data_IF_408358251089
#
_entry.id   IF_408358251089
#
_cell.length_a   1.000
_cell.length_b   1.000
_cell.length_c   1.000
_cell.angle_alpha   90.00
_cell.angle_beta   90.00
_cell.angle_gamma   90.00
#
_symmetry.space_group_name_H-M   'P 1'
#
loop_
_entity.id
_entity.type
_entity.pdbx_description
1 polymer ?
#
# COMPACT_ATOMS: atom_id res chain seq x y z
N UNK A 1 23.47 23.52 -19.09
CA UNK A 1 22.55 24.64 -17.91
C UNK A 1 21.90 23.91 -16.94
N UNK A 2 22.34 24.07 -15.35
CA UNK A 2 21.64 22.81 -14.65
C UNK A 2 20.36 23.71 -14.33
N UNK A 3 19.33 23.95 -14.83
CA UNK A 3 18.13 24.64 -14.06
C UNK A 3 17.91 24.02 -13.09
N UNK A 4 18.25 25.16 -11.83
CA UNK A 4 17.71 25.03 -10.14
C UNK A 4 16.38 24.66 -10.50
N UNK A 5 15.81 22.99 -10.34
CA UNK A 5 14.51 23.20 -10.23
C UNK A 5 13.92 24.30 -8.67
N UNK A 6 12.85 25.08 -8.86
CA UNK A 6 12.40 26.07 -7.93
C UNK A 6 12.01 25.10 -6.88
N UNK A 7 11.88 25.61 -5.56
CA UNK A 7 11.77 24.67 -4.73
C UNK A 7 10.64 25.60 -4.08
N UNK A 8 9.78 24.43 -4.37
CA UNK A 8 8.05 23.97 -4.31
C UNK A 8 7.64 24.79 -3.30
N UNK A 9 6.99 25.26 -2.96
CA UNK A 9 5.93 26.01 -1.86
C UNK A 9 7.35 26.49 -0.93
N UNK A 10 8.28 27.28 -0.81
CA UNK A 10 8.93 27.59 -0.31
C UNK A 10 8.16 28.13 1.22
N UNK A 11 7.72 29.52 1.23
CA UNK A 11 7.46 29.84 2.24
C UNK A 11 6.41 29.31 3.80
N UNK A 12 5.13 28.46 2.91
CA UNK A 12 4.50 27.87 3.13
C UNK A 12 5.18 26.45 3.63
N UNK A 13 5.88 26.01 3.21
CA UNK A 13 7.09 24.88 3.83
C UNK A 13 7.93 25.23 4.71
N UNK A 14 8.36 26.48 5.03
CA UNK A 14 9.01 26.83 6.06
C UNK A 14 8.33 27.07 7.31
N UNK A 15 6.99 27.69 7.03
CA UNK A 15 5.47 27.74 8.03
C UNK A 15 5.35 26.34 8.51
N UNK A 16 4.97 25.22 8.09
CA UNK A 16 4.51 24.00 8.26
C UNK A 16 5.14 23.03 9.06
N UNK A 17 7.27 23.32 8.58
CA UNK A 17 7.80 22.39 9.38
C UNK A 17 8.03 23.25 10.95
N UNK A 18 7.88 24.57 10.81
CA UNK A 18 8.23 25.25 11.86
C UNK A 18 7.29 24.91 13.11
N UNK A 19 6.04 24.74 12.55
CA UNK A 19 5.09 24.09 13.27
C UNK A 19 5.49 22.20 13.74
N UNK A 20 5.42 21.65 12.85
CA UNK A 20 5.96 20.29 13.44
C UNK A 20 7.64 20.12 14.27
N UNK A 21 8.15 21.14 14.24
CA UNK A 21 9.10 21.36 15.08
C UNK A 21 8.53 21.81 16.79
N UNK A 22 7.92 22.96 16.99
CA UNK A 22 7.21 22.68 17.82
C UNK A 22 6.34 22.26 18.39
N UNK A 23 5.50 21.23 17.25
CA UNK A 23 4.66 20.45 18.63
C UNK A 23 5.95 19.07 18.82
N UNK A 24 7.22 18.76 17.96
CA UNK A 24 7.53 17.86 18.89
C UNK A 24 8.52 18.34 19.82
N UNK A 25 8.67 19.82 20.18
CA UNK A 25 9.36 20.44 21.26
C UNK A 25 8.54 20.26 22.38
N UNK A 26 7.09 20.38 22.53
CA UNK A 26 6.50 20.48 23.06
C UNK A 26 5.99 18.95 23.69
N UNK A 27 5.99 17.93 23.03
CA UNK A 27 5.58 16.66 23.26
C UNK A 27 6.23 15.43 23.51
N UNK A 28 7.42 16.23 22.90
CA UNK A 28 8.91 14.52 22.79
C UNK A 28 8.18 13.55 21.95
N UNK A 29 9.09 12.71 22.00
CA UNK A 29 9.03 11.18 21.26
C UNK A 29 7.86 10.23 22.22
N UNK A 30 7.65 9.42 21.92
CA UNK A 30 6.79 8.08 22.28
C UNK A 30 5.79 8.07 22.63
N UNK A 31 4.21 9.33 21.74
CA UNK A 31 3.33 9.31 21.63
C UNK A 31 2.79 8.35 20.69
N UNK A 32 1.35 7.99 20.37
CA UNK A 32 0.80 7.23 19.17
C UNK A 32 0.74 8.42 18.04
N UNK A 33 0.58 7.85 17.02
CA UNK A 33 1.11 8.89 15.54
C UNK A 33 -0.46 9.98 15.65
N UNK A 34 -1.75 9.07 16.37
CA UNK A 34 -2.69 10.33 16.42
C UNK A 34 -2.97 11.51 17.03
N UNK A 35 -1.54 11.46 18.29
CA UNK A 35 -1.66 12.93 18.73
C UNK A 35 -0.94 13.56 18.14
N UNK A 36 0.51 13.08 17.85
CA UNK A 36 1.37 14.30 16.53
C UNK A 36 0.80 14.30 14.83
N UNK A 37 -0.62 14.04 14.90
CA UNK A 37 -1.74 14.44 14.01
C UNK A 37 -2.43 15.42 14.42
N UNK A 38 -3.03 15.13 15.42
CA UNK A 38 -4.13 16.12 16.14
C UNK A 38 -3.37 17.34 16.68
N UNK A 39 -1.92 17.68 17.10
CA UNK A 39 -1.11 18.05 17.48
C UNK A 39 -0.74 19.23 16.39
N UNK A 40 -0.30 18.73 15.36
CA UNK A 40 -0.13 19.75 14.31
C UNK A 40 -1.17 20.38 13.14
N UNK A 41 -2.27 19.23 13.23
CA UNK A 41 -3.51 20.52 13.21
C UNK A 41 -3.77 21.50 14.06
N UNK A 42 -3.64 21.52 15.52
CA UNK A 42 -3.76 22.52 15.63
C UNK A 42 -3.22 23.65 15.90
N UNK A 43 -1.55 23.34 15.66
CA UNK A 43 -0.48 23.93 15.10
C UNK A 43 -0.72 24.81 14.10
N UNK A 44 -0.93 23.96 12.76
CA UNK A 44 -1.41 24.42 11.51
C UNK A 44 -2.40 25.58 11.41
N UNK A 45 -3.62 25.29 12.29
CA UNK A 45 -4.62 26.18 12.61
C UNK A 45 -4.22 27.51 12.80
N UNK A 46 -3.69 27.48 14.16
CA UNK A 46 -3.11 28.68 14.69
C UNK A 46 -2.09 29.61 13.79
N UNK A 47 -1.42 28.57 13.28
CA UNK A 47 -0.76 29.27 12.07
C UNK A 47 -1.23 29.98 10.78
N UNK A 48 -2.80 29.70 10.95
CA UNK A 48 -4.11 30.56 9.17
C UNK A 48 -3.49 29.29 8.46
N UNK A 49 -2.86 27.97 9.00
CA UNK A 49 -2.46 27.54 6.96
C UNK A 49 -3.93 26.51 7.05
N UNK A 50 -4.60 26.58 6.13
CA UNK A 50 -5.94 25.73 6.08
C UNK A 50 -5.20 24.04 6.04
N UNK A 51 -5.88 23.04 6.84
CA UNK A 51 -5.83 21.44 6.61
C UNK A 51 -6.93 20.75 6.56
N UNK A 52 -6.67 19.73 6.70
CA UNK A 52 -7.95 18.69 6.47
C UNK A 52 -7.13 17.88 7.28
N UNK A 53 -7.15 17.06 8.52
CA UNK A 53 -7.24 15.61 9.01
C UNK A 53 -7.61 14.60 8.34
N UNK A 54 -6.87 13.01 7.84
CA UNK A 54 -7.54 12.30 7.48
C UNK A 54 -8.68 12.37 6.29
N UNK A 55 -8.00 13.12 5.37
CA UNK A 55 -8.69 13.61 3.71
C UNK A 55 -8.83 12.53 3.13
N UNK A 56 -10.26 12.12 2.82
CA UNK A 56 -10.23 10.57 2.48
C UNK A 56 -10.18 10.35 0.33
N UNK A 57 -9.06 9.68 -0.07
CA UNK A 57 -9.05 9.95 -1.62
C UNK A 57 -9.75 8.22 -2.10
N UNK A 58 -10.21 8.06 -3.28
CA UNK A 58 -10.25 7.23 -3.88
C UNK A 58 -9.09 6.59 -5.24
N UNK A 59 -8.54 5.12 -4.84
CA UNK A 59 -7.48 4.77 -5.77
C UNK A 59 -8.18 4.19 -6.34
N UNK A 60 -7.66 4.72 -7.94
CA UNK A 60 -8.46 4.07 -9.22
C UNK A 60 -7.26 2.86 -9.79
N UNK A 61 -7.67 1.66 -10.63
CA UNK A 61 -6.54 0.90 -10.71
C UNK A 61 -7.35 0.58 -12.80
N UNK A 62 -6.59 1.22 -13.62
CA UNK A 62 -7.12 0.60 -15.01
C UNK A 62 -8.91 1.67 -15.13
N UNK A 63 -8.91 2.95 -14.24
CA UNK A 63 -10.06 4.11 -14.71
C UNK A 63 -11.34 2.80 -13.34
N UNK A 64 -11.06 1.70 -13.02
CA UNK A 64 -11.81 1.47 -12.04
C UNK A 64 -11.30 1.65 -10.18
N UNK A 65 -12.63 2.74 -9.58
CA UNK A 65 -12.48 2.11 -8.13
C UNK A 65 -12.07 0.98 -7.42
N UNK A 66 -10.51 0.73 -7.30
CA UNK A 66 -10.09 -0.23 -6.41
C UNK A 66 -10.36 0.03 -4.78
N UNK A 67 -10.22 1.04 -4.57
CA UNK A 67 -10.17 1.23 -2.89
C UNK A 67 -10.45 2.94 -1.98
N UNK A 68 -9.64 2.79 -0.99
CA UNK A 68 -9.80 4.03 -0.52
C UNK A 68 -8.39 4.49 0.47
N UNK A 69 -7.95 5.92 0.44
CA UNK A 69 -6.76 5.88 1.36
C UNK A 69 -7.02 7.56 2.13
N UNK A 70 -6.33 7.68 3.25
CA UNK A 70 -6.49 8.58 4.10
C UNK A 70 -5.39 9.21 4.15
N UNK A 71 -5.07 10.70 4.17
CA UNK A 71 -4.03 11.13 4.10
C UNK A 71 -3.80 11.86 5.36
N UNK A 72 -2.82 11.85 6.19
CA UNK A 72 -3.16 12.15 7.66
C UNK A 72 -3.12 13.26 7.64
N UNK A 73 -3.05 14.72 7.28
CA UNK A 73 -2.66 16.00 6.79
C UNK A 73 -3.15 16.40 5.46
N UNK A 74 -3.71 16.95 5.15
CA UNK A 74 -3.78 17.69 3.57
C UNK A 74 -3.81 18.86 3.83
N UNK A 75 -2.71 19.39 3.20
CA UNK A 75 -2.87 21.00 3.41
C UNK A 75 -2.75 21.95 2.18
N UNK A 76 -3.19 23.29 2.47
CA UNK A 76 -3.60 24.37 1.19
C UNK A 76 -4.27 23.78 -0.06
N UNK A 77 -5.47 22.82 -0.15
CA UNK A 77 -5.77 22.33 -1.53
C UNK A 77 -4.62 21.31 -1.72
N UNK A 78 -3.90 20.79 -1.37
CA UNK A 78 -2.88 20.08 -2.04
C UNK A 78 -1.36 20.60 -2.46
N UNK A 79 -1.31 21.35 -1.81
CA UNK A 79 0.02 22.02 -2.06
C UNK A 79 1.28 20.93 -1.45
N UNK A 80 0.84 20.55 -0.01
CA UNK A 80 1.58 19.76 0.60
C UNK A 80 0.60 18.57 1.56
N UNK A 81 1.56 17.29 1.13
CA UNK A 81 0.15 16.24 2.47
C UNK A 81 1.46 16.11 3.18
N UNK A 82 1.24 15.86 5.07
CA UNK A 82 1.65 15.46 5.89
C UNK A 82 1.72 13.69 5.50
N UNK A 83 2.27 12.74 5.96
CA UNK A 83 2.54 11.56 6.39
C UNK A 83 3.28 11.30 7.40
N UNK A 84 2.55 11.33 8.14
CA UNK A 84 3.55 11.22 10.21
C UNK A 84 3.59 9.69 10.19
N UNK A 85 4.65 9.68 10.49
CA UNK A 85 5.66 7.93 11.16
C UNK A 85 5.39 8.81 12.77
N UNK A 86 5.72 7.65 13.60
CA UNK A 86 6.23 7.12 15.10
C UNK A 86 7.14 5.95 14.95
N UNK A 87 8.31 5.88 14.54
CA UNK A 87 9.61 4.60 14.26
C UNK A 87 10.57 5.18 14.52
N UNK A 88 11.11 3.82 14.71
CA UNK A 88 13.01 3.85 15.31
C UNK A 88 13.55 4.62 14.01
N UNK A 89 13.37 4.40 13.32
CA UNK A 89 13.89 4.81 11.80
C UNK A 89 12.98 5.13 10.54
N UNK A 90 12.87 5.82 9.92
CA UNK A 90 12.46 6.22 8.43
C UNK A 90 13.28 5.10 8.06
N UNK A 91 12.41 4.00 6.90
CA UNK A 91 12.99 2.63 6.54
C UNK A 91 12.35 3.63 4.35
N UNK A 92 13.00 2.61 3.66
CA UNK A 92 13.03 3.03 1.97
C UNK A 92 11.11 2.82 1.71
N UNK A 93 10.54 1.72 2.51
CA UNK A 93 9.05 1.53 2.50
C UNK A 93 8.33 3.30 2.91
N UNK A 94 8.85 3.66 3.33
CA UNK A 94 7.82 4.95 4.27
C UNK A 94 7.87 6.00 3.35
N UNK A 95 9.08 5.90 2.45
CA UNK A 95 9.13 7.00 1.20
C UNK A 95 8.60 6.64 0.34
N UNK A 96 8.35 5.51 -0.33
CA UNK A 96 7.70 4.57 -1.32
C UNK A 96 6.09 4.91 -1.16
N UNK A 97 5.41 4.79 0.12
CA UNK A 97 4.37 5.16 0.56
C UNK A 97 3.68 6.53 -0.05
N UNK A 98 4.71 7.64 0.86
CA UNK A 98 4.44 8.77 0.44
C UNK A 98 4.23 9.28 -1.25
N UNK A 99 5.45 8.40 -1.67
CA UNK A 99 5.14 8.53 -2.96
C UNK A 99 3.84 8.04 -3.89
N UNK A 100 3.48 6.90 -3.21
CA UNK A 100 2.04 6.24 -4.35
C UNK A 100 1.37 7.11 -3.29
N UNK A 101 1.23 7.92 -2.28
CA UNK A 101 0.60 9.15 -1.98
C UNK A 101 0.33 10.54 -2.83
N UNK A 102 1.38 10.75 -3.26
CA UNK A 102 1.31 11.79 -4.20
C UNK A 102 0.63 11.29 -5.62
N UNK A 103 1.32 9.91 -6.10
CA UNK A 103 0.41 9.81 -7.22
C UNK A 103 -1.44 9.99 -6.97
N UNK A 104 -1.57 9.32 -6.18
CA UNK A 104 -3.02 9.37 -6.29
C UNK A 104 -4.11 10.78 -5.92
N UNK A 105 -3.42 11.56 -5.12
CA UNK A 105 -4.03 12.54 -4.42
C UNK A 105 -3.38 13.78 -5.37
N UNK A 106 -2.61 13.64 -6.59
CA UNK A 106 -2.00 14.40 -7.61
C UNK A 106 -1.66 15.69 -6.32
N UNK A 107 -1.34 15.49 -5.44
CA UNK A 107 -0.22 16.64 -4.52
C UNK A 107 1.02 17.14 -4.63
N UNK A 108 1.43 18.36 -4.63
CA UNK A 108 2.95 19.06 -5.32
C UNK A 108 3.73 18.31 -4.46
N UNK A 109 3.90 18.23 -2.94
CA UNK A 109 4.97 18.07 -2.11
C UNK A 109 4.09 16.73 -1.65
N UNK A 110 5.14 16.20 -0.56
CA UNK A 110 4.75 15.32 0.41
C UNK A 110 5.91 15.41 1.54
N UNK A 111 5.82 15.88 2.55
CA UNK A 111 6.41 16.06 3.84
C UNK A 111 6.16 14.64 5.00
N UNK A 112 7.45 13.66 4.35
CA UNK A 112 7.50 12.10 5.22
C UNK A 112 8.06 12.38 6.46
N UNK A 113 7.39 12.52 7.51
CA UNK A 113 7.73 13.16 8.82
C UNK A 113 7.70 12.26 10.13
N UNK A 114 8.96 11.92 10.71
CA UNK A 114 9.22 10.93 11.90
C UNK A 114 9.13 11.41 13.30
N UNK A 115 8.34 11.57 14.31
CA UNK A 115 8.37 11.86 15.67
C UNK A 115 8.85 10.92 16.41
N UNK A 116 9.60 9.41 15.96
CA UNK A 116 9.46 8.39 16.99
C UNK A 116 11.20 8.26 17.11
N UNK A 117 11.89 9.68 16.77
CA UNK A 117 13.15 9.43 16.98
C UNK A 117 13.83 10.66 18.20
N UNK A 118 14.91 10.30 19.06
CA UNK A 118 15.32 11.60 19.47
C UNK A 118 15.44 12.98 19.43
N UNK A 119 14.98 13.11 17.83
CA UNK A 119 14.46 14.70 17.16
C UNK A 119 13.74 14.08 16.23
N UNK A 120 13.11 15.18 15.51
CA UNK A 120 12.18 15.42 14.43
C UNK A 120 13.17 14.95 13.05
N UNK A 121 12.49 13.93 12.39
CA UNK A 121 13.12 13.76 11.08
C UNK A 121 12.38 14.06 9.70
N UNK A 122 12.74 15.37 9.40
CA UNK A 122 11.18 15.40 7.75
C UNK A 122 12.43 15.08 6.62
N UNK A 123 11.63 14.34 5.48
CA UNK A 123 12.25 14.53 4.46
C UNK A 123 10.87 14.87 3.32
N UNK A 124 11.08 15.85 2.74
CA UNK A 124 10.73 16.34 1.49
C UNK A 124 10.79 15.85 -0.09
N UNK A 125 9.34 15.09 -0.11
CA UNK A 125 9.30 14.52 -1.29
C UNK A 125 8.53 15.47 -2.60
N UNK A 126 9.04 15.85 -3.70
CA UNK A 126 8.15 16.88 -4.38
C UNK A 126 7.63 15.54 -5.44
N UNK A 127 6.57 16.22 -6.09
CA UNK A 127 5.76 15.12 -6.78
C UNK A 127 6.44 15.11 -8.45
N UNK A 128 7.63 14.26 -8.41
CA UNK A 128 7.97 14.53 -9.92
C UNK A 128 7.36 12.84 -10.77
N UNK A 129 6.51 12.61 -10.05
CA UNK A 129 6.21 11.46 -10.82
C UNK A 129 4.56 11.86 -11.53
N UNK A 130 4.28 13.03 -11.28
CA UNK A 130 2.64 13.56 -11.98
C UNK A 130 3.19 13.45 -13.67
N UNK A 131 4.45 13.50 -14.24
CA UNK A 131 4.81 13.71 -15.71
C UNK A 131 5.49 12.73 -16.10
N UNK A 132 5.67 12.00 -14.96
CA UNK A 132 6.49 10.64 -15.84
C UNK A 132 5.35 9.14 -15.97
N UNK A 133 5.00 8.52 -17.02
CA UNK A 133 5.40 7.63 -17.16
C UNK A 133 6.07 6.51 -17.31
N UNK A 134 6.42 6.09 -16.15
CA UNK A 134 6.78 4.83 -16.15
C UNK A 134 6.32 3.40 -16.77
N UNK A 135 7.26 2.92 -18.05
CA UNK A 135 6.71 1.87 -18.97
C UNK A 135 7.04 1.13 -17.90
N UNK A 136 5.91 -0.52 -17.47
CA UNK A 136 6.02 -1.45 -16.70
C UNK A 136 6.72 -2.22 -17.84
N UNK A 137 7.27 -2.81 -17.48
CA UNK A 137 8.84 -4.54 -18.43
C UNK A 137 8.43 -5.64 -17.36
N UNK A 138 7.80 -6.60 -17.52
CA UNK A 138 8.35 -7.91 -16.75
C UNK A 138 8.93 -9.27 -17.99
N UNK A 139 10.29 -9.83 -17.19
CA UNK A 139 11.03 -10.63 -17.31
C UNK A 139 9.73 -12.27 -17.50
N UNK A 140 9.19 -12.83 -17.88
CA UNK A 140 8.88 -13.99 -17.23
C UNK A 140 10.07 -15.05 -16.78
N UNK A 141 9.67 -15.61 -15.81
CA UNK A 141 10.24 -16.29 -15.25
C UNK A 141 10.59 -17.49 -15.50
N UNK A 142 11.90 -18.13 -15.85
CA UNK A 142 11.76 -19.76 -16.61
C UNK A 142 11.03 -20.69 -15.36
N UNK A 143 10.09 -21.35 -16.48
CA UNK A 143 8.97 -22.35 -15.53
C UNK A 143 9.98 -23.52 -14.65
N UNK A 144 9.76 -23.62 -13.60
CA UNK A 144 10.37 -24.73 -12.94
C UNK A 144 9.45 -25.94 -13.05
N UNK A 145 9.93 -26.95 -13.85
CA UNK A 145 9.49 -28.24 -14.01
C UNK A 145 8.59 -28.80 -13.22
N UNK A 146 9.16 -28.49 -11.85
CA UNK A 146 8.33 -29.30 -10.81
C UNK A 146 7.04 -28.51 -10.34
N UNK A 147 6.77 -27.30 -10.77
CA UNK A 147 5.76 -26.24 -10.66
C UNK A 147 4.41 -26.54 -11.31
N UNK A 148 3.22 -26.73 -10.74
CA UNK A 148 1.94 -26.69 -11.12
C UNK A 148 1.79 -25.30 -11.94
N UNK A 149 1.17 -25.15 -12.88
CA UNK A 149 0.49 -24.70 -13.63
C UNK A 149 1.64 -23.51 -13.69
N UNK A 150 2.76 -23.76 -14.79
CA UNK A 150 3.86 -22.79 -14.52
C UNK A 150 3.76 -21.82 -15.81
N UNK A 151 2.41 -22.35 -16.65
CA UNK A 151 1.97 -20.99 -17.23
C UNK A 151 1.49 -19.77 -16.48
N UNK A 152 0.41 -19.93 -15.72
CA UNK A 152 -0.72 -19.26 -15.04
C UNK A 152 0.17 -18.90 -14.08
N UNK A 153 0.83 -19.16 -13.17
CA UNK A 153 2.23 -18.78 -12.15
C UNK A 153 2.74 -17.75 -13.12
N UNK A 154 3.14 -17.55 -13.99
CA UNK A 154 3.91 -16.65 -14.40
C UNK A 154 3.21 -15.17 -14.92
N UNK A 155 1.95 -15.69 -15.65
CA UNK A 155 0.83 -14.84 -15.88
C UNK A 155 0.45 -14.10 -14.39
N UNK A 156 0.11 -14.65 -13.55
CA UNK A 156 -0.01 -14.36 -12.19
C UNK A 156 1.05 -13.28 -11.60
N UNK A 157 1.85 -13.59 -11.46
CA UNK A 157 3.57 -12.66 -11.29
C UNK A 157 3.65 -11.71 -11.76
N UNK A 158 3.24 -11.43 -13.47
CA UNK A 158 3.41 -10.60 -13.79
C UNK A 158 2.06 -9.65 -13.72
N UNK A 159 0.87 -10.51 -13.55
CA UNK A 159 -0.24 -9.05 -12.69
C UNK A 159 0.32 -8.32 -11.53
N UNK A 160 0.50 -9.69 -10.76
CA UNK A 160 0.98 -8.81 -9.50
C UNK A 160 2.11 -7.55 -8.97
N UNK A 161 3.10 -7.98 -10.03
CA UNK A 161 4.18 -7.19 -10.12
C UNK A 161 3.78 -5.81 -11.07
N UNK A 162 2.80 -5.90 -11.95
CA UNK A 162 2.22 -4.76 -12.47
C UNK A 162 1.38 -3.65 -11.97
N UNK A 163 0.61 -4.62 -11.07
CA UNK A 163 -0.38 -3.63 -10.14
C UNK A 163 0.65 -3.38 -8.81
N UNK A 164 1.97 -3.94 -8.32
CA UNK A 164 2.37 -3.00 -7.65
C UNK A 164 3.32 -2.01 -7.92
N UNK A 165 4.42 -2.35 -9.15
CA UNK A 165 4.89 -1.06 -9.95
C UNK A 165 3.53 -0.11 -10.11
N UNK A 166 2.63 -0.21 -10.80
CA UNK A 166 1.68 1.08 -10.78
C UNK A 166 1.16 1.49 -9.48
N UNK A 167 0.90 1.15 -8.66
CA UNK A 167 0.19 1.73 -7.53
C UNK A 167 1.14 2.02 -6.54
N UNK A 168 2.26 1.62 -6.18
CA UNK A 168 3.24 1.23 -5.14
C UNK A 168 2.92 1.09 -3.77
N UNK A 169 3.39 0.49 -2.61
CA UNK A 169 3.38 0.38 -1.22
C UNK A 169 2.09 1.42 -0.67
N UNK A 170 1.66 1.16 0.36
CA UNK A 170 0.91 2.07 1.34
C UNK A 170 -0.71 1.55 1.23
N UNK A 171 -1.06 1.33 0.35
CA UNK A 171 -2.47 1.09 0.51
C UNK A 171 -2.74 -0.35 1.53
N UNK A 172 -4.04 -0.55 1.48
CA UNK A 172 -4.72 -1.89 2.39
C UNK A 172 -4.17 -2.62 1.39
N UNK A 173 -4.19 -4.10 1.68
CA UNK A 173 -4.67 -5.06 0.88
C UNK A 173 -5.72 -5.70 0.04
N UNK A 174 -6.59 -4.73 0.53
CA UNK A 174 -7.84 -4.98 -0.97
C UNK A 174 -7.79 -4.20 -1.72
N UNK A 175 -6.72 -3.21 -1.63
CA UNK A 175 -6.63 -2.39 -2.68
C UNK A 175 -6.03 -3.07 -4.31
N UNK A 176 -4.94 -3.59 -3.65
CA UNK A 176 -4.21 -4.74 -4.61
C UNK A 176 -4.73 -5.97 -4.92
N UNK A 177 -5.67 -6.44 -4.06
CA UNK A 177 -6.51 -7.45 -4.44
C UNK A 177 -7.38 -7.21 -5.95
N UNK A 178 -7.93 -5.68 -5.32
CA UNK A 178 -9.24 -5.65 -6.46
C UNK A 178 -8.54 -4.61 -7.72
N UNK A 179 -7.05 -4.51 -7.62
CA UNK A 179 -6.69 -4.23 -8.63
C UNK A 179 -6.23 -5.48 -9.32
N UNK A 180 -5.32 -6.63 -9.27
CA UNK A 180 -5.06 -7.81 -9.52
C UNK A 180 -6.30 -8.40 -10.05
N UNK A 181 -7.48 -7.93 -9.15
CA UNK A 181 -8.92 -9.01 -10.34
C UNK A 181 -9.08 -7.92 -11.31
N UNK A 182 -8.88 -6.36 -11.47
CA UNK A 182 -9.05 -6.09 -12.75
C UNK A 182 -8.39 -6.60 -13.81
N UNK A 183 -6.78 -6.57 -13.60
CA UNK A 183 -6.05 -6.93 -14.45
C UNK A 183 -6.35 -8.54 -15.13
N UNK A 184 -6.96 -9.31 -14.07
CA UNK A 184 -7.24 -11.04 -14.55
C UNK A 184 -8.29 -10.88 -15.21
N UNK A 185 -9.26 -9.57 -15.24
CA UNK A 185 -10.36 -9.67 -15.85
C UNK A 185 -9.62 -9.01 -17.39
N UNK A 186 -8.91 -8.12 -17.87
CA UNK A 186 -8.59 -7.48 -18.99
C UNK A 186 -7.67 -8.48 -19.56
N UNK A 187 -7.09 -9.71 -19.10
CA UNK A 187 -6.32 -11.05 -19.40
C UNK A 187 -7.30 -11.85 -19.87
N UNK A 188 -8.35 -12.02 -19.52
CA UNK A 188 -9.34 -12.79 -19.73
C UNK A 188 -9.25 -14.22 -18.98
N UNK A 189 -8.50 -14.21 -17.81
CA UNK A 189 -8.16 -15.08 -17.01
C UNK A 189 -9.20 -15.34 -16.43
N UNK A 190 -10.20 -16.14 -16.21
CA UNK A 190 -11.04 -16.42 -14.92
C UNK A 190 -10.53 -16.60 -14.11
N UNK A 191 -11.62 -15.87 -12.92
CA UNK A 191 -10.97 -16.04 -11.66
C UNK A 191 -12.57 -16.21 -10.91
N UNK A 192 -12.56 -17.23 -9.16
CA UNK A 192 -13.55 -16.67 -8.65
C UNK A 192 -12.98 -15.90 -7.40
N UNK A 193 -14.21 -14.93 -6.68
CA UNK A 193 -14.20 -13.83 -5.59
C UNK A 193 -14.89 -14.41 -4.88
N UNK A 194 -14.20 -14.61 -3.68
CA UNK A 194 -16.06 -14.78 -2.45
C UNK A 194 -16.29 -16.07 -2.63
N UNK A 195 -15.69 -16.93 -1.63
CA UNK A 195 -16.20 -18.65 -2.01
C UNK A 195 -16.47 -18.68 -0.16
N UNK A 196 -17.78 -19.05 -0.22
CA UNK A 196 -18.33 -19.45 1.05
C UNK A 196 -17.79 -21.30 1.48
N UNK A 197 -16.87 -20.81 2.53
CA UNK A 197 -16.10 -22.05 3.14
C UNK A 197 -16.98 -22.88 4.45
N UNK A 198 -17.83 -23.75 3.75
CA UNK A 198 -18.69 -24.88 4.54
C UNK A 198 -17.42 -25.27 6.23
N UNK A 199 -17.75 -24.76 7.50
CA UNK A 199 -17.14 -24.99 8.45
C UNK A 199 -17.58 -26.43 8.81
N UNK A 200 -17.17 -27.58 9.56
CA UNK A 200 -17.21 -28.88 9.92
C UNK A 200 -16.82 -29.52 11.53
N UNK A 201 -17.63 -29.69 12.28
CA UNK A 201 -16.47 -30.20 13.33
C UNK A 201 -17.52 -31.73 13.28
N UNK A 202 -16.23 -32.67 13.33
CA UNK A 202 -17.17 -33.91 13.17
C UNK A 202 -17.93 -34.56 12.32
N UNK A 203 -18.08 -34.16 11.02
CA UNK A 203 -19.22 -34.20 10.54
C UNK A 203 -19.83 -33.45 10.28
N UNK A 204 -20.34 -32.46 11.70
CA UNK A 204 -21.36 -31.87 12.09
C UNK A 204 -21.14 -30.38 11.18
N UNK A 205 -22.26 -30.09 10.08
CA UNK A 205 -22.12 -28.63 9.77
C UNK A 205 -22.27 -27.44 10.51
N UNK A 206 -21.33 -27.04 10.95
CA UNK A 206 -21.62 -25.49 11.91
C UNK A 206 -22.29 -24.30 10.88
N UNK A 207 -22.00 -24.00 9.95
CA UNK A 207 -21.95 -22.49 8.89
C UNK A 207 -21.06 -22.52 7.81
N UNK A 208 -21.19 -21.63 7.48
CA UNK A 208 -20.09 -20.79 6.35
C UNK A 208 -19.42 -19.99 6.99
N UNK A 209 -17.82 -19.64 6.50
CA UNK A 209 -17.34 -18.25 6.24
C UNK A 209 -16.99 -18.13 5.03
N UNK A 210 -17.17 -16.63 4.93
CA UNK A 210 -16.48 -15.96 3.53
C UNK A 210 -14.88 -15.94 3.50
N UNK A 211 -14.81 -16.59 2.35
CA UNK A 211 -13.08 -16.48 2.54
C UNK A 211 -13.08 -15.61 0.94
N UNK A 212 -11.84 -14.73 1.35
CA UNK A 212 -12.02 -13.46 0.54
C UNK A 212 -10.99 -13.36 -0.20
N UNK A 213 -10.30 -14.29 -0.91
CA UNK A 213 -8.99 -15.01 -2.16
C UNK A 213 -9.51 -14.75 -3.13
N UNK A 214 -8.20 -14.81 -4.49
CA UNK A 214 -8.90 -14.68 -5.87
C UNK A 214 -8.42 -16.35 -5.96
N UNK A 215 -9.80 -17.13 -6.66
CA UNK A 215 -9.27 -18.17 -7.18
C UNK A 215 -9.00 -18.05 -8.35
N UNK A 216 -7.68 -18.06 -8.82
CA UNK A 216 -7.43 -18.56 -10.62
C UNK A 216 -7.63 -19.50 -11.34
N UNK A 217 -8.35 -19.17 -12.59
CA UNK A 217 -8.81 -20.77 -12.71
C UNK A 217 -9.24 -21.51 -11.93
N UNK A 218 -9.76 -21.65 -10.79
CA UNK A 218 -9.84 -22.88 -9.57
C UNK A 218 -8.55 -23.45 -9.47
N UNK A 219 -7.52 -23.22 -9.77
CA UNK A 219 -6.10 -24.23 -10.15
C UNK A 219 -5.33 -23.14 -8.63
N UNK A 220 -5.51 -21.90 -8.64
CA UNK A 220 -4.34 -21.27 -7.85
C UNK A 220 -5.45 -20.42 -7.36
N UNK A 221 -4.58 -20.38 -5.78
CA UNK A 221 -5.37 -18.96 -4.58
C UNK A 221 -4.13 -18.25 -4.46
N UNK A 222 -4.99 -16.85 -4.47
CA UNK A 222 -4.09 -15.84 -4.51
C UNK A 222 -4.34 -14.91 -3.11
N UNK A 223 -3.30 -15.03 -2.68
CA UNK A 223 -3.96 -13.83 -1.03
C UNK A 223 -2.61 -13.00 -1.13
N UNK A 224 -2.98 -11.49 -1.70
CA UNK A 224 -2.72 -10.09 -1.83
C UNK A 224 -2.69 -9.57 0.00
N UNK A 225 -1.45 -9.28 0.49
CA UNK A 225 -1.14 -8.63 1.60
C UNK A 225 -0.32 -7.94 1.70
N UNK A 226 -0.58 -7.14 3.16
CA UNK A 226 0.43 -5.44 3.02
C UNK A 226 1.33 -5.42 4.58
N UNK A 227 2.04 -6.27 4.58
CA UNK A 227 2.56 -6.45 6.21
C UNK A 227 3.99 -6.52 5.90
N UNK A 228 4.78 -6.09 7.18
CA UNK A 228 6.21 -6.24 7.26
C UNK A 228 6.99 -6.74 7.22
N UNK A 229 6.32 -8.27 7.12
CA UNK A 229 7.08 -9.67 7.36
C UNK A 229 5.81 -10.35 6.99
N UNK A 230 5.95 -11.52 5.58
CA UNK A 230 5.75 -12.85 5.81
C UNK A 230 5.64 -13.52 6.75
N UNK A 231 4.90 -14.48 7.74
CA UNK A 231 4.67 -14.95 8.69
C UNK A 231 4.50 -16.40 8.37
N UNK A 232 4.74 -17.68 9.22
CA UNK A 232 4.65 -18.91 8.75
C UNK A 232 3.02 -19.35 8.98
N UNK A 233 2.36 -18.37 10.06
CA UNK A 233 0.97 -18.30 10.62
C UNK A 233 0.36 -18.08 9.44
N UNK A 234 0.33 -16.59 8.52
CA UNK A 234 -0.12 -16.68 6.83
C UNK A 234 -0.03 -18.03 6.21
N UNK A 235 1.21 -18.12 6.09
CA UNK A 235 1.41 -19.81 5.22
C UNK A 235 0.31 -20.83 5.90
N UNK A 236 0.38 -20.84 6.88
CA UNK A 236 -0.24 -22.15 7.26
C UNK A 236 -1.90 -21.73 7.38
N UNK A 237 -2.54 -20.57 7.34
CA UNK A 237 -3.91 -20.05 7.33
C UNK A 237 -3.93 -20.07 5.74
N UNK A 238 -3.15 -19.80 4.77
CA UNK A 238 -3.54 -19.96 3.40
C UNK A 238 -3.46 -21.66 2.68
N UNK A 239 -2.58 -22.14 3.77
CA UNK A 239 -2.43 -23.38 2.99
C UNK A 239 -4.09 -24.88 3.85
N UNK A 240 -4.40 -23.88 4.95
CA UNK A 240 -5.74 -24.57 5.54
C UNK A 240 -6.68 -24.19 4.03
N UNK A 241 -6.81 -22.86 3.76
CA UNK A 241 -8.40 -22.37 2.97
C UNK A 241 -7.77 -23.18 1.40
N UNK A 242 -6.74 -23.71 1.03
CA UNK A 242 -6.27 -24.47 -0.12
C UNK A 242 -6.77 -25.61 -0.33
N UNK A 243 -6.79 -26.64 1.16
CA UNK A 243 -7.21 -27.60 1.42
C UNK A 243 -8.79 -27.88 1.66
N UNK A 244 -8.83 -26.80 2.07
CA UNK A 244 -10.53 -26.73 2.44
C UNK A 244 -11.16 -26.49 0.51
N UNK A 245 -10.43 -25.92 -0.02
CA UNK A 245 -11.02 -25.47 -1.30
C UNK A 245 -10.44 -26.94 -2.20
N UNK A 246 -9.76 -27.52 -2.18
CA UNK A 246 -9.29 -28.20 -2.94
C UNK A 246 -8.18 -28.00 -4.48
N UNK A 247 -7.58 -26.93 -3.72
CA UNK A 247 -6.43 -26.11 -4.54
C UNK A 247 -5.00 -26.77 -4.00
N UNK A 248 -4.43 -27.05 -5.26
CA UNK A 248 -2.97 -27.35 -4.29
C UNK A 248 -1.53 -26.59 -4.81
N UNK A 249 -2.38 -25.07 -5.19
CA UNK A 249 -0.85 -23.84 -5.37
C UNK A 249 -1.54 -22.82 -4.55
N UNK A 250 -0.86 -22.33 -3.50
CA UNK A 250 -1.70 -20.73 -3.36
C UNK A 250 -0.24 -19.93 -3.48
N UNK A 251 -0.62 -18.50 -3.89
CA UNK A 251 0.43 -17.11 -3.76
C UNK A 251 0.11 -16.62 -3.21
N UNK A 252 1.06 -16.41 -1.88
CA UNK A 252 1.29 -15.04 -0.53
C UNK A 252 1.43 -14.11 -1.31
N UNK A 253 1.22 -12.98 -1.78
CA UNK A 253 1.85 -11.83 -1.97
C UNK A 253 1.56 -11.24 -1.52
N UNK A 254 2.95 -10.24 -0.86
CA UNK A 254 3.48 -8.95 -0.25
C UNK A 254 3.62 -7.47 -0.85
N UNK A 255 2.63 -6.65 -1.20
CA UNK A 255 2.56 -5.45 -1.52
C UNK A 255 3.12 -4.49 -0.40
N UNK A 256 4.04 -4.75 0.98
CA UNK A 256 4.84 -3.51 1.86
C UNK A 256 5.87 -2.99 1.39
N UNK A 257 6.06 -4.03 0.52
CA UNK A 257 8.09 -3.61 0.70
C UNK A 257 8.22 -2.72 -0.61
N UNK A 258 9.65 -1.97 -0.91
CA UNK A 258 9.79 -1.37 -2.19
C UNK A 258 9.66 -2.07 -3.49
N UNK A 259 10.07 -3.43 -3.39
CA UNK A 259 9.39 -4.70 -4.78
C UNK A 259 8.34 -5.60 -3.96
N UNK A 260 7.35 -6.43 -4.68
CA UNK A 260 6.94 -7.31 -4.33
C UNK A 260 7.76 -8.53 -4.01
N UNK A 261 7.37 -9.17 -2.82
CA UNK A 261 7.92 -10.50 -2.34
C UNK A 261 6.86 -11.35 -2.26
N UNK A 262 6.76 -12.62 -2.55
CA UNK A 262 5.48 -13.34 -2.57
C UNK A 262 6.23 -14.50 -2.25
N UNK A 263 5.57 -15.56 -1.98
CA UNK A 263 5.41 -17.32 -1.93
C UNK A 263 4.68 -17.80 -2.53
N UNK A 264 5.47 -18.72 -2.72
CA UNK A 264 4.74 -20.00 -3.13
C UNK A 264 4.90 -21.01 -2.09
N UNK A 265 3.10 -21.82 -1.76
CA UNK A 265 2.14 -22.92 -1.04
C UNK A 265 1.99 -23.76 -2.02
N UNK A 266 2.66 -25.20 -1.62
CA UNK A 266 2.35 -25.85 -1.91
C UNK A 266 1.65 -27.39 -0.67
#
# INVERSE_FOLDING_TARGET
MNTVKPFLHKDLSYAVRGVLFDVYNCLGPNLPESFYREAAAVGLEAAHIKCQTEKQFSVHYHGVEVGRYFVDIWVEGGKIILELKVVPRLLPVHKAQALSYLKVTNADLAFLVNFGQESLVDERLPNFLRDKKAVFAWQPQEPDPQLLYPELVNELLAILHRVHFELGPGFFHYVYRRAAMVELQEQSIGYEYIKETPVYYKNTHLGTEPTRLIFAENKILVAAVAVQTLTDAMKAQLKAKMKHHNVSLGLLANFNKTQLEFMMIR
#
